data_IF_636155395493
#
_entry.id   IF_636155395493
#
_cell.length_a   1.000
_cell.length_b   1.000
_cell.length_c   1.000
_cell.angle_alpha   90.00
_cell.angle_beta   90.00
_cell.angle_gamma   90.00
#
_symmetry.space_group_name_H-M   'P 1'
#
loop_
_entity.id
_entity.type
_entity.pdbx_description
1 polymer ?
#
# COMPACT_ATOMS: atom_id res chain seq x y z
N UNK A 1 -70.14 6.06 9.92
CA UNK A 1 -69.78 5.05 10.07
C UNK A 1 -69.54 3.70 9.49
N UNK A 2 -68.88 3.48 8.68
CA UNK A 2 -68.40 1.60 8.04
C UNK A 2 -66.64 1.97 7.45
N UNK A 3 -66.15 1.11 7.97
CA UNK A 3 -64.96 0.56 7.23
C UNK A 3 -64.44 -0.25 5.53
N UNK A 4 -63.22 -0.18 5.14
CA UNK A 4 -62.66 -1.92 5.01
C UNK A 4 -62.52 -1.67 3.62
N UNK A 5 -61.45 -1.47 2.99
CA UNK A 5 -60.85 -2.22 1.86
C UNK A 5 -61.65 -3.63 1.54
N UNK A 6 -61.24 -3.33 -0.29
CA UNK A 6 -60.13 -3.98 -0.68
C UNK A 6 -59.91 -4.08 -2.41
N UNK A 7 -58.53 -3.66 -2.77
CA UNK A 7 -58.65 -3.51 -3.69
C UNK A 7 -57.57 -4.47 -4.76
N UNK A 8 -57.64 -5.08 -5.56
CA UNK A 8 -57.17 -6.22 -6.56
C UNK A 8 -58.33 -6.24 -7.92
N UNK A 9 -57.46 -5.78 -9.09
CA UNK A 9 -56.66 -6.65 -9.60
C UNK A 9 -55.49 -5.93 -10.45
N UNK A 10 -53.91 -6.27 -10.11
CA UNK A 10 -52.96 -5.79 -11.12
C UNK A 10 -52.01 -6.67 -11.11
N UNK A 11 -52.52 -8.14 -11.73
CA UNK A 11 -51.27 -9.31 -11.69
C UNK A 11 -49.99 -9.23 -13.22
N UNK A 12 -50.26 -8.12 -13.88
CA UNK A 12 -50.10 -8.08 -15.28
C UNK A 12 -49.12 -7.12 -15.63
N UNK A 13 -48.27 -6.75 -14.59
CA UNK A 13 -47.20 -5.74 -14.82
C UNK A 13 -46.05 -5.90 -14.20
N UNK A 14 -45.02 -7.07 -14.21
CA UNK A 14 -44.12 -7.63 -13.40
C UNK A 14 -43.19 -8.44 -13.86
N UNK A 15 -43.27 -9.12 -14.71
CA UNK A 15 -42.66 -9.84 -15.79
C UNK A 15 -41.46 -9.49 -16.94
N UNK A 16 -41.76 -8.24 -17.26
CA UNK A 16 -40.61 -7.95 -18.00
C UNK A 16 -39.18 -7.25 -17.74
N UNK A 17 -38.24 -7.24 -17.00
CA UNK A 17 -37.57 -6.79 -16.11
C UNK A 17 -36.51 -7.15 -15.48
N UNK A 18 -36.58 -8.64 -15.52
CA UNK A 18 -35.51 -9.65 -14.92
C UNK A 18 -34.78 -10.48 -16.28
N UNK A 19 -34.87 -10.39 -17.00
CA UNK A 19 -33.74 -10.99 -18.29
C UNK A 19 -32.31 -10.13 -18.64
N UNK A 20 -32.39 -9.13 -18.48
CA UNK A 20 -31.55 -8.28 -18.59
C UNK A 20 -30.28 -8.11 -17.84
N UNK A 21 -30.16 -8.53 -17.28
CA UNK A 21 -28.98 -8.42 -15.84
C UNK A 21 -28.07 -9.72 -15.76
N UNK A 22 -28.79 -11.11 -16.15
CA UNK A 22 -28.18 -12.34 -15.90
C UNK A 22 -27.04 -12.56 -17.01
N UNK A 23 -27.16 -12.06 -18.04
CA UNK A 23 -26.30 -11.60 -19.48
C UNK A 23 -24.90 -11.24 -19.32
N UNK A 24 -24.41 -10.91 -17.93
CA UNK A 24 -23.26 -10.12 -17.66
C UNK A 24 -22.42 -11.80 -16.20
N UNK A 25 -23.10 -12.61 -15.87
CA UNK A 25 -22.41 -13.29 -15.02
C UNK A 25 -21.72 -14.84 -15.75
N UNK A 26 -21.64 -15.02 -17.18
CA UNK A 26 -20.69 -15.32 -18.02
C UNK A 26 -19.38 -15.21 -17.77
N UNK A 27 -18.34 -15.49 -16.62
CA UNK A 27 -16.77 -15.66 -16.94
C UNK A 27 -16.32 -16.90 -17.89
N UNK A 28 -15.67 -16.79 -18.93
CA UNK A 28 -14.95 -17.99 -19.07
C UNK A 28 -14.40 -18.72 -17.90
N UNK A 29 -14.58 -19.84 -17.46
CA UNK A 29 -14.41 -20.72 -17.75
C UNK A 29 -13.52 -21.89 -18.39
N UNK A 30 -12.67 -21.85 -18.79
CA UNK A 30 -11.87 -22.98 -19.46
C UNK A 30 -10.42 -22.72 -18.97
N UNK A 31 -9.45 -24.32 -19.30
CA UNK A 31 -8.32 -24.29 -19.49
C UNK A 31 -7.43 -23.65 -18.25
N UNK A 32 -7.09 -24.35 -17.23
CA UNK A 32 -5.70 -24.80 -16.25
C UNK A 32 -5.74 -26.13 -16.36
N UNK A 33 -5.23 -26.48 -17.11
CA UNK A 33 -4.30 -27.66 -17.60
C UNK A 33 -2.88 -27.92 -16.50
N UNK A 34 -3.21 -28.41 -15.34
CA UNK A 34 -1.69 -28.80 -14.71
C UNK A 34 -0.45 -29.80 -15.42
N UNK A 35 0.74 -29.75 -15.87
CA UNK A 35 1.41 -30.87 -15.65
C UNK A 35 2.40 -30.64 -14.61
N UNK A 36 2.28 -31.62 -13.77
CA UNK A 36 3.67 -31.88 -13.09
C UNK A 36 4.38 -32.59 -13.34
N UNK A 37 5.47 -32.56 -13.87
CA UNK A 37 6.20 -33.39 -14.76
C UNK A 37 7.97 -32.62 -15.25
N UNK A 38 9.14 -33.36 -14.27
CA UNK A 38 10.60 -32.78 -14.58
C UNK A 38 10.89 -33.26 -15.70
N UNK A 39 11.86 -32.24 -16.06
CA UNK A 39 13.15 -32.34 -16.90
C UNK A 39 13.02 -32.49 -18.41
N UNK A 40 14.12 -31.63 -18.65
CA UNK A 40 14.33 -32.10 -20.29
C UNK A 40 13.84 -31.67 -21.45
N UNK A 41 14.32 -30.62 -22.06
CA UNK A 41 14.48 -30.11 -23.71
C UNK A 41 14.69 -28.58 -23.44
N UNK A 42 16.08 -28.05 -23.36
CA UNK A 42 16.53 -26.73 -23.72
C UNK A 42 16.71 -27.15 -25.76
N UNK A 43 16.37 -26.26 -26.23
CA UNK A 43 16.69 -26.35 -27.53
C UNK A 43 15.08 -26.84 -28.45
N UNK A 44 14.42 -25.79 -28.65
CA UNK A 44 13.51 -25.23 -29.66
C UNK A 44 12.77 -24.13 -29.89
N UNK A 45 13.26 -22.86 -29.42
CA UNK A 45 12.86 -21.58 -29.34
C UNK A 45 13.71 -20.73 -30.17
N UNK A 46 14.22 -21.43 -31.34
CA UNK A 46 14.76 -20.89 -32.78
C UNK A 46 14.52 -21.45 -34.18
N UNK A 47 13.53 -20.62 -35.18
CA UNK A 47 13.19 -20.89 -36.21
C UNK A 47 11.80 -20.40 -36.01
N UNK A 48 10.91 -19.37 -36.05
CA UNK A 48 9.84 -18.27 -37.08
C UNK A 48 9.89 -17.08 -36.95
N UNK A 49 10.45 -16.60 -38.19
CA UNK A 49 9.79 -14.71 -38.16
C UNK A 49 11.35 -14.13 -37.83
N UNK A 50 11.72 -13.80 -38.64
CA UNK A 50 13.05 -12.78 -39.44
C UNK A 50 11.95 -11.95 -40.22
N UNK A 51 11.44 -11.02 -39.25
CA UNK A 51 11.04 -9.61 -40.12
C UNK A 51 10.66 -8.50 -38.84
N UNK A 52 11.87 -8.04 -39.13
CA UNK A 52 11.56 -6.92 -38.23
C UNK A 52 12.82 -6.29 -37.12
N UNK A 53 14.10 -6.28 -37.87
CA UNK A 53 14.96 -5.52 -36.88
C UNK A 53 14.76 -4.19 -36.60
N UNK A 54 13.69 -3.97 -35.86
CA UNK A 54 14.27 -2.95 -35.04
C UNK A 54 14.79 -2.41 -34.26
N UNK A 55 16.06 -2.21 -34.40
CA UNK A 55 17.20 -1.70 -33.54
C UNK A 55 16.48 -1.34 -32.54
N UNK A 56 16.98 -1.99 -31.05
CA UNK A 56 16.67 -1.46 -29.48
C UNK A 56 17.28 -0.02 -29.19
N UNK A 57 16.70 1.20 -29.87
CA UNK A 57 17.16 1.81 -29.72
C UNK A 57 16.71 2.09 -28.37
N UNK A 58 17.51 2.73 -27.05
CA UNK A 58 17.85 3.04 -25.83
C UNK A 58 16.25 4.36 -25.82
N UNK A 59 15.44 3.86 -24.81
CA UNK A 59 14.53 4.75 -24.63
C UNK A 59 14.98 6.53 -24.15
N UNK A 60 15.66 7.35 -24.92
CA UNK A 60 16.11 8.67 -24.30
C UNK A 60 14.70 8.91 -24.10
N UNK A 61 14.21 9.24 -23.22
CA UNK A 61 13.17 10.19 -22.73
C UNK A 61 13.48 11.64 -23.43
N UNK A 62 12.68 12.38 -23.65
CA UNK A 62 13.08 13.63 -24.57
C UNK A 62 12.95 14.40 -24.02
N UNK A 63 13.87 14.92 -23.09
CA UNK A 63 14.24 16.32 -22.54
C UNK A 63 13.47 17.71 -23.40
N UNK A 64 12.32 17.90 -22.81
CA UNK A 64 11.72 18.86 -23.24
C UNK A 64 12.49 20.37 -22.55
N UNK A 65 13.02 21.48 -23.54
CA UNK A 65 13.89 22.54 -23.37
C UNK A 65 12.66 23.18 -22.94
N UNK A 66 13.11 23.57 -21.38
CA UNK A 66 12.81 24.44 -20.67
C UNK A 66 12.08 23.54 -18.98
N UNK A 67 11.67 22.41 -18.69
CA UNK A 67 11.69 22.00 -17.67
C UNK A 67 12.83 21.32 -17.41
N UNK A 68 13.70 21.74 -16.40
CA UNK A 68 14.96 21.50 -15.97
C UNK A 68 14.67 20.08 -15.74
N UNK A 69 15.73 18.86 -15.60
CA UNK A 69 16.09 17.68 -15.32
C UNK A 69 14.57 17.39 -14.22
N UNK A 70 13.30 16.87 -14.90
CA UNK A 70 13.19 16.49 -13.77
C UNK A 70 13.08 15.37 -12.67
N UNK A 71 13.64 15.29 -11.09
CA UNK A 71 14.02 14.94 -10.54
C UNK A 71 13.64 13.46 -10.21
N UNK A 72 14.01 12.22 -10.40
CA UNK A 72 13.58 10.84 -10.03
C UNK A 72 13.10 11.02 -8.65
N UNK A 73 12.02 10.10 -8.16
CA UNK A 73 11.88 9.73 -6.89
C UNK A 73 12.46 9.35 -6.13
N UNK A 74 13.82 8.68 -6.28
CA UNK A 74 14.72 8.49 -5.74
C UNK A 74 15.90 9.43 -5.56
N UNK A 75 16.10 10.54 -5.99
CA UNK A 75 17.18 11.83 -5.94
C UNK A 75 16.48 12.58 -5.47
N UNK A 76 15.34 12.65 -4.84
CA UNK A 76 14.61 14.35 -4.14
C UNK A 76 15.65 14.12 -2.61
N UNK A 77 16.14 15.07 -2.42
CA UNK A 77 16.64 15.23 -0.91
C UNK A 77 16.25 16.26 -0.48
N UNK A 78 16.08 16.81 1.06
CA UNK A 78 15.38 17.33 1.78
C UNK A 78 15.68 18.81 1.07
N UNK A 79 16.82 19.28 0.64
CA UNK A 79 16.81 20.82 0.02
C UNK A 79 16.41 20.96 -1.28
N UNK A 80 15.51 19.73 -1.61
CA UNK A 80 14.55 20.54 -3.42
C UNK A 80 13.42 20.06 -2.99
N UNK A 81 12.69 20.09 -1.68
CA UNK A 81 11.40 19.99 -1.06
C UNK A 81 10.69 21.78 -0.92
N UNK A 82 9.85 21.59 -2.10
CA UNK A 82 8.98 22.68 -2.07
C UNK A 82 7.59 22.39 -1.49
N UNK A 83 7.51 23.30 -0.40
CA UNK A 83 6.12 23.43 0.40
C UNK A 83 4.88 24.69 0.29
N UNK A 84 3.82 24.27 -0.82
CA UNK A 84 2.93 25.63 -1.36
C UNK A 84 1.86 25.76 -0.84
N UNK A 85 1.61 24.28 0.18
CA UNK A 85 0.22 24.61 1.32
C UNK A 85 0.80 25.06 2.29
N UNK A 86 -0.39 25.28 3.06
CA UNK A 86 -0.45 26.17 4.34
C UNK A 86 0.13 24.55 5.38
N UNK A 87 1.38 24.45 6.03
CA UNK A 87 0.99 23.31 7.27
C UNK A 87 0.65 23.54 8.36
N UNK A 88 0.39 25.53 8.68
CA UNK A 88 -0.27 25.68 9.83
C UNK A 88 -2.00 25.04 9.89
N UNK A 89 -2.69 24.81 8.58
CA UNK A 89 -3.99 24.32 9.01
C UNK A 89 -4.24 23.18 9.68
N UNK A 90 -5.33 23.22 10.56
CA UNK A 90 -5.28 21.95 11.48
C UNK A 90 -5.20 20.69 10.84
N UNK A 91 -5.84 20.24 10.02
CA UNK A 91 -5.59 18.84 8.47
C UNK A 91 -4.44 18.60 8.72
N UNK A 92 -3.33 19.81 7.95
CA UNK A 92 -2.18 19.63 8.02
C UNK A 92 -1.15 19.15 9.32
N UNK A 93 -1.48 19.54 10.69
CA UNK A 93 -1.11 19.05 11.95
C UNK A 93 -1.68 18.17 12.49
N UNK A 94 -2.83 18.05 12.42
CA UNK A 94 -3.47 16.46 12.61
C UNK A 94 -2.80 15.38 12.10
N UNK A 95 -2.69 15.51 10.57
CA UNK A 95 -1.72 14.56 10.21
C UNK A 95 -0.25 14.43 10.62
N UNK A 96 0.74 15.47 10.33
CA UNK A 96 1.66 15.42 11.02
C UNK A 96 1.93 14.63 12.69
N UNK A 97 0.92 15.17 13.22
CA UNK A 97 0.90 14.36 15.16
C UNK A 97 0.72 13.10 14.75
N UNK A 98 -0.21 12.60 13.76
CA UNK A 98 -0.91 11.53 13.49
C UNK A 98 0.52 10.27 13.28
N UNK A 99 1.42 10.83 12.31
CA UNK A 99 2.77 10.10 11.84
C UNK A 99 3.85 10.26 12.90
N UNK A 100 4.01 11.47 13.81
CA UNK A 100 4.74 11.49 14.76
C UNK A 100 4.35 10.23 16.06
N UNK A 101 3.00 10.41 16.47
CA UNK A 101 2.65 9.35 16.82
C UNK A 101 2.96 7.64 16.95
N UNK A 102 2.85 7.99 15.07
CA UNK A 102 2.81 6.30 14.89
C UNK A 102 4.65 6.39 15.00
N UNK A 103 4.87 7.29 14.68
CA UNK A 103 6.75 6.85 14.82
C UNK A 103 7.50 6.64 16.07
N UNK A 104 6.33 7.68 17.55
CA UNK A 104 6.86 7.10 18.60
C UNK A 104 6.83 5.31 18.76
N UNK A 105 5.25 5.07 18.76
CA UNK A 105 4.75 3.57 18.44
C UNK A 105 6.25 2.80 18.41
N UNK A 106 6.26 3.18 16.97
CA UNK A 106 7.41 2.15 16.14
C UNK A 106 8.45 2.06 16.83
N UNK A 107 9.22 3.00 17.56
CA UNK A 107 10.55 2.84 18.53
C UNK A 107 10.16 2.78 19.71
N UNK A 108 8.88 2.95 20.57
CA UNK A 108 8.85 2.14 21.65
C UNK A 108 8.40 0.65 21.53
N UNK A 109 8.10 0.15 20.33
CA UNK A 109 8.26 -1.38 20.11
C UNK A 109 9.35 -2.05 19.78
N UNK A 110 9.98 -1.13 19.29
CA UNK A 110 11.87 -1.52 19.10
C UNK A 110 12.76 -2.00 20.40
N UNK A 111 12.05 -0.44 21.51
CA UNK A 111 12.64 -0.41 22.35
C UNK A 111 11.93 -2.02 23.27
N UNK A 112 10.89 -2.20 23.12
CA UNK A 112 10.56 -3.37 23.66
C UNK A 112 11.01 -4.65 23.75
N UNK A 113 11.28 -5.08 21.88
CA UNK A 113 11.70 -6.11 21.48
C UNK A 113 13.00 -6.15 21.63
N UNK A 114 14.01 -5.27 21.68
CA UNK A 114 15.63 -4.88 21.91
C UNK A 114 15.63 -5.45 23.48
N UNK A 115 14.81 -4.95 24.74
CA UNK A 115 14.62 -5.44 25.99
C UNK A 115 14.17 -6.79 26.14
N UNK A 116 12.99 -7.51 25.60
CA UNK A 116 12.19 -8.75 25.55
C UNK A 116 12.11 -9.23 23.61
N UNK A 117 12.76 -10.05 23.30
CA UNK A 117 12.11 -10.84 22.04
C UNK A 117 10.67 -11.28 22.35
N UNK A 118 10.17 -11.81 23.41
CA UNK A 118 8.99 -12.17 22.99
C UNK A 118 8.14 -10.95 23.78
N UNK A 119 8.26 -9.63 24.05
CA UNK A 119 7.72 -8.15 24.67
C UNK A 119 6.09 -8.39 23.94
N UNK A 120 5.12 -8.27 24.34
CA UNK A 120 3.64 -8.00 23.78
C UNK A 120 3.68 -6.53 23.17
N UNK A 121 4.21 -6.47 22.19
CA UNK A 121 4.47 -5.33 21.60
C UNK A 121 2.05 -4.70 20.75
N UNK A 122 1.90 -5.36 20.82
CA UNK A 122 0.27 -5.16 20.61
C UNK A 122 -0.32 -3.89 21.16
N UNK A 123 -0.02 -4.02 22.22
CA UNK A 123 -0.44 -2.96 22.87
C UNK A 123 0.01 -1.84 23.22
N UNK A 124 1.42 -1.54 22.47
CA UNK A 124 2.36 -0.44 22.19
C UNK A 124 2.10 0.54 20.90
N UNK A 125 1.41 -0.48 19.94
CA UNK A 125 1.07 0.15 18.45
C UNK A 125 -0.22 0.29 18.65
N UNK A 126 -0.55 1.66 18.48
CA UNK A 126 -2.30 2.00 18.28
C UNK A 126 -2.72 0.97 17.13
N UNK A 127 -4.12 0.78 17.51
CA UNK A 127 -4.59 -0.03 16.43
C UNK A 127 -5.12 1.27 15.44
N UNK A 128 -3.83 1.52 14.60
CA UNK A 128 -4.52 2.48 13.42
C UNK A 128 -4.37 1.83 12.51
N UNK A 129 -5.20 1.81 11.75
CA UNK A 129 -5.81 1.81 10.28
C UNK A 129 -4.97 2.06 9.64
N UNK A 130 -4.68 1.11 8.28
CA UNK A 130 -3.76 1.68 7.10
C UNK A 130 -4.48 2.95 5.80
N UNK A 131 -5.66 2.69 6.34
CA UNK A 131 -6.39 3.80 5.80
C UNK A 131 -6.05 5.66 6.12
N UNK A 132 -6.15 5.33 7.59
CA UNK A 132 -5.32 6.65 7.93
C UNK A 132 -4.70 6.83 8.14
N UNK A 133 -3.37 6.11 8.08
CA UNK A 133 -2.01 6.25 8.02
C UNK A 133 -1.96 6.98 5.98
N UNK A 134 -2.83 6.57 5.57
CA UNK A 134 -2.66 6.78 3.66
C UNK A 134 -3.40 8.18 4.21
N UNK A 135 -4.37 8.79 4.57
CA UNK A 135 -5.01 9.95 4.26
C UNK A 135 -4.33 10.70 5.13
N UNK A 136 -3.41 10.31 6.34
CA UNK A 136 -2.25 11.46 6.76
C UNK A 136 -1.08 11.59 5.97
N UNK A 137 -0.87 10.72 5.20
CA UNK A 137 0.59 11.22 4.18
C UNK A 137 -0.03 11.60 2.82
N UNK A 138 -1.77 11.12 2.57
CA UNK A 138 -1.81 11.97 1.13
C UNK A 138 -2.10 13.44 1.57
N UNK A 139 -2.73 14.14 3.10
CA UNK A 139 -2.88 15.28 3.49
C UNK A 139 -1.52 15.94 3.80
N UNK A 140 -0.19 15.20 3.80
CA UNK A 140 1.38 15.85 3.57
C UNK A 140 2.04 16.04 2.42
N UNK A 141 1.24 14.97 1.50
CA UNK A 141 1.60 15.17 -0.30
C UNK A 141 0.96 16.39 -0.38
N UNK A 142 -0.59 16.46 -0.41
CA UNK A 142 -1.29 17.89 -1.03
C UNK A 142 -0.46 19.07 -0.09
N UNK A 143 0.61 19.23 0.61
CA UNK A 143 1.04 20.43 0.77
C UNK A 143 2.27 20.71 -0.18
N UNK A 144 2.68 19.72 -0.73
CA UNK A 144 3.97 19.08 -1.56
C UNK A 144 3.36 20.03 -2.79
N UNK A 145 4.74 20.74 -3.49
CA UNK A 145 4.75 20.67 -5.22
C UNK A 145 4.77 19.30 -6.16
N UNK A 146 4.30 19.39 -7.37
CA UNK A 146 4.11 18.31 -7.87
C UNK A 146 5.56 17.57 -8.37
N UNK A 147 6.54 18.13 -8.15
CA UNK A 147 7.96 17.40 -8.54
C UNK A 147 8.73 16.79 -6.38
N UNK A 148 8.10 17.76 -5.82
CA UNK A 148 8.34 17.25 -4.36
C UNK A 148 7.47 15.47 -3.72
N UNK A 149 6.03 15.86 -4.40
CA UNK A 149 5.02 14.79 -4.09
C UNK A 149 5.56 13.48 -4.57
N UNK A 150 6.24 13.89 -5.98
CA UNK A 150 6.48 11.98 -6.29
C UNK A 150 7.46 11.70 -4.95
N UNK A 151 8.23 12.28 -4.64
CA UNK A 151 9.03 11.49 -3.46
C UNK A 151 8.38 11.68 -1.92
N UNK A 152 7.43 12.28 -1.55
CA UNK A 152 6.66 11.89 -0.38
C UNK A 152 5.62 10.79 -0.79
N UNK A 153 5.38 10.87 -2.27
CA UNK A 153 4.79 9.66 -2.24
C UNK A 153 5.27 8.37 -2.33
N UNK A 154 6.65 8.30 -2.48
CA UNK A 154 7.48 7.16 -3.12
C UNK A 154 7.95 6.48 -1.00
N UNK A 155 8.31 7.90 0.03
CA UNK A 155 7.88 7.42 1.37
C UNK A 155 6.55 6.73 2.01
N UNK A 156 5.68 7.26 1.48
CA UNK A 156 4.15 6.94 1.55
C UNK A 156 3.90 5.31 1.68
N UNK A 157 4.53 4.97 0.35
CA UNK A 157 4.43 3.43 -0.05
C UNK A 157 5.45 2.73 0.91
N UNK A 158 6.38 2.94 0.84
CA UNK A 158 7.74 2.34 2.19
C UNK A 158 6.67 2.13 2.95
N UNK A 159 6.42 3.27 3.97
CA UNK A 159 5.90 3.55 5.47
C UNK A 159 4.83 2.48 5.18
N UNK A 160 3.92 2.41 3.77
CA UNK A 160 2.63 1.48 4.13
C UNK A 160 3.34 0.11 4.12
N UNK A 161 3.90 -0.31 3.42
CA UNK A 161 4.53 -1.67 3.26
C UNK A 161 5.18 -2.10 4.48
N UNK A 162 5.78 -0.95 4.91
CA UNK A 162 6.52 -2.05 6.27
C UNK A 162 5.44 -1.80 7.74
N UNK A 163 4.45 -1.02 7.75
CA UNK A 163 3.17 -1.10 8.52
C UNK A 163 2.50 -2.67 8.28
N UNK A 164 2.57 -3.12 6.78
CA UNK A 164 1.20 -4.08 6.75
C UNK A 164 2.78 -5.47 7.26
N UNK A 165 4.09 -5.30 6.85
CA UNK A 165 4.84 -6.31 7.21
C UNK A 165 5.00 -6.71 8.91
N UNK A 166 4.97 -5.08 9.56
CA UNK A 166 4.90 -5.89 10.97
C UNK A 166 3.76 -6.15 11.84
N UNK A 167 2.45 -5.60 10.93
CA UNK A 167 0.84 -5.93 11.29
C UNK A 167 0.65 -7.54 10.96
N UNK A 168 1.50 -7.84 10.20
CA UNK A 168 1.03 -9.21 9.70
C UNK A 168 2.14 -10.15 10.56
N UNK A 169 3.39 -10.05 11.08
CA UNK A 169 4.21 -10.49 12.02
C UNK A 169 3.96 -10.39 13.14
N UNK A 170 3.93 -9.56 14.05
CA UNK A 170 3.96 -9.13 14.86
C UNK A 170 2.68 -9.97 16.36
N UNK A 171 1.35 -10.41 15.50
CA UNK A 171 0.38 -11.33 16.58
C UNK A 171 1.63 -12.50 16.75
N UNK A 172 1.44 -13.20 17.67
CA UNK A 172 1.91 -14.22 17.95
C UNK A 172 1.74 -15.30 16.92
N UNK A 173 2.51 -16.32 16.65
CA UNK A 173 2.00 -17.49 15.82
C UNK A 173 0.97 -18.53 16.76
N UNK A 174 0.01 -18.84 15.92
CA UNK A 174 -0.91 -19.97 16.50
C UNK A 174 -0.75 -21.29 16.14
N UNK A 175 -0.50 -22.28 16.74
CA UNK A 175 -0.22 -23.72 16.46
C UNK A 175 -1.72 -24.41 16.01
N UNK A 176 -1.57 -24.88 14.69
CA UNK A 176 -2.58 -25.77 14.37
C UNK A 176 -3.87 -26.10 15.36
N UNK A 177 -3.19 -26.36 16.96
CA UNK A 177 -4.08 -26.29 17.76
C UNK A 177 -4.63 -25.24 18.53
N UNK A 178 -3.92 -23.85 17.90
CA UNK A 178 -4.90 -22.51 18.87
C UNK A 178 -3.76 -22.13 19.73
N UNK A 179 -2.77 -23.15 20.25
CA UNK A 179 -2.19 -22.45 21.16
C UNK A 179 -1.06 -21.68 20.96
N UNK A 180 -0.58 -20.52 21.57
CA UNK A 180 0.30 -19.85 21.07
C UNK A 180 1.60 -20.12 21.36
N UNK A 181 2.52 -19.77 20.20
CA UNK A 181 3.81 -20.44 20.19
C UNK A 181 4.71 -18.99 20.74
N UNK A 182 5.79 -19.33 21.21
CA UNK A 182 6.70 -18.15 20.94
C UNK A 182 7.32 -17.96 19.51
N UNK A 183 7.76 -16.51 19.49
CA UNK A 183 8.05 -15.68 18.15
C UNK A 183 10.07 -16.71 18.15
N UNK A 184 9.95 -17.28 16.75
CA UNK A 184 10.93 -17.84 16.47
C UNK A 184 12.19 -16.18 16.08
N UNK A 185 13.31 -16.65 16.20
CA UNK A 185 14.04 -15.29 15.91
C UNK A 185 14.30 -14.75 14.58
N UNK A 186 13.79 -15.83 13.16
CA UNK A 186 13.43 -15.16 12.12
C UNK A 186 12.72 -14.49 11.72
N UNK A 187 11.31 -14.24 12.60
CA UNK A 187 10.10 -13.66 12.69
C UNK A 187 10.10 -12.61 13.34
N UNK A 188 11.26 -12.21 14.40
CA UNK A 188 11.84 -11.13 15.13
C UNK A 188 12.62 -10.49 14.20
N UNK A 189 13.98 -11.14 13.48
CA UNK A 189 14.45 -10.28 12.55
C UNK A 189 13.72 -9.23 11.58
N UNK A 190 12.18 -9.90 11.22
CA UNK A 190 11.29 -9.35 9.86
C UNK A 190 10.97 -8.64 10.66
N UNK A 191 9.81 -8.67 11.78
CA UNK A 191 9.87 -7.18 12.59
C UNK A 191 10.47 -6.08 13.03
N UNK A 192 12.04 -6.20 13.61
CA UNK A 192 12.77 -5.41 13.55
C UNK A 192 13.06 -4.96 12.50
N UNK A 193 13.38 -5.85 11.41
CA UNK A 193 13.66 -5.12 9.88
C UNK A 193 12.53 -4.08 9.58
N UNK A 194 10.86 -4.17 9.38
CA UNK A 194 10.21 -3.43 8.86
C UNK A 194 9.77 -2.55 9.89
N UNK A 195 10.07 -2.26 11.08
CA UNK A 195 10.19 -1.30 12.31
C UNK A 195 10.57 -0.11 11.87
N UNK A 196 12.16 -0.57 11.79
CA UNK A 196 13.65 -0.14 11.39
C UNK A 196 13.17 0.84 10.02
N UNK A 197 12.66 0.37 9.06
CA UNK A 197 12.28 0.88 7.51
C UNK A 197 11.12 1.75 8.27
N UNK A 198 9.81 1.22 8.99
CA UNK A 198 9.34 2.87 9.33
C UNK A 198 9.92 3.41 9.74
N UNK A 199 10.80 3.53 10.71
CA UNK A 199 10.90 4.74 11.42
C UNK A 199 11.74 5.32 10.47
N UNK A 200 12.66 4.83 10.16
CA UNK A 200 13.74 5.45 8.44
C UNK A 200 12.81 6.61 7.99
N UNK A 201 11.56 5.70 7.17
CA UNK A 201 11.27 6.67 6.00
C UNK A 201 9.62 7.52 6.51
N UNK A 202 9.24 7.47 8.57
CA UNK A 202 8.54 8.39 8.55
C UNK A 202 9.94 9.39 9.10
N UNK A 203 10.67 9.12 9.95
CA UNK A 203 11.92 10.79 10.34
C UNK A 203 12.38 11.12 8.53
N UNK A 204 12.42 10.33 7.80
CA UNK A 204 12.50 11.13 6.37
C UNK A 204 11.43 12.36 5.90
N UNK A 205 10.28 11.43 5.75
CA UNK A 205 8.89 12.47 5.52
C UNK A 205 8.87 13.46 6.29
N UNK A 206 8.99 13.22 8.19
CA UNK A 206 8.99 14.80 8.43
C UNK A 206 10.27 15.62 8.19
N UNK A 207 11.71 14.97 7.82
CA UNK A 207 12.33 16.02 8.05
C UNK A 207 11.84 17.05 6.40
N UNK A 208 11.36 16.25 5.35
CA UNK A 208 10.92 17.03 4.58
C UNK A 208 9.78 17.90 4.87
N UNK A 209 9.02 17.90 5.77
CA UNK A 209 7.55 18.99 6.16
C UNK A 209 8.63 19.46 7.18
N UNK A 210 9.45 19.31 7.80
CA UNK A 210 10.06 20.14 8.69
C UNK A 210 11.20 21.14 8.24
N UNK A 211 11.76 20.78 6.91
CA UNK A 211 12.77 21.35 6.26
C UNK A 211 12.68 22.82 6.13
N UNK A 212 12.02 24.00 6.74
CA UNK A 212 11.95 25.12 6.89
C UNK A 212 12.05 26.07 7.71
#
# INVERSE_FOLDING_TARGET
MTRSSSAFPLVLLAIGAWCVIVAWCVLPTQLFVQPQGEATARRSVLLSGVLGAAASQPAVAAEFPGLGKQKGPFEITKDDIVIVGDKGAKDAKEAIEKVMALQADAEGALAALEKDPQADVTKIIHPFSISELRLATNTINNLMDDQSAAGTQRLQRLMMQAKYQFNDDIPFPLSKKGEVQPRGAARLSRIEEALKDYVKNSKMLLEFVNAQ
#
